data_IF_354271542973
#
_entry.id   IF_354271542973
#
_cell.length_a   1.000
_cell.length_b   1.000
_cell.length_c   1.000
_cell.angle_alpha   90.00
_cell.angle_beta   90.00
_cell.angle_gamma   90.00
#
_symmetry.space_group_name_H-M   'P 1'
#
loop_
_entity.id
_entity.type
_entity.pdbx_description
1 polymer ?
#
# COMPACT_ATOMS: atom_id res chain seq x y z
N UNK A 1 -6.68 -13.55 25.35
CA UNK A 1 -7.85 -14.39 24.22
C UNK A 1 -7.62 -13.22 22.48
N UNK A 2 -7.03 -14.44 21.71
CA UNK A 2 -7.33 -14.63 20.98
C UNK A 2 -8.51 -14.54 20.18
N UNK A 3 -8.62 -13.00 19.61
CA UNK A 3 -10.21 -12.89 18.86
C UNK A 3 -10.24 -13.94 17.87
N UNK A 4 -11.03 -14.69 17.35
CA UNK A 4 -11.24 -15.47 16.50
C UNK A 4 -11.18 -15.09 14.78
N UNK A 5 -11.25 -13.78 14.70
CA UNK A 5 -11.10 -13.17 13.36
C UNK A 5 -10.11 -12.72 12.76
N UNK A 6 -8.71 -12.69 13.60
CA UNK A 6 -7.43 -12.71 12.79
C UNK A 6 -6.78 -14.14 12.62
N UNK A 7 -6.74 -14.16 11.02
CA UNK A 7 -6.39 -15.21 10.57
C UNK A 7 -4.87 -15.45 10.54
N UNK A 8 -3.83 -13.63 10.37
CA UNK A 8 -2.63 -13.82 10.84
C UNK A 8 -2.32 -12.44 11.30
N UNK A 9 -1.03 -12.53 12.10
CA UNK A 9 -0.60 -11.71 12.61
C UNK A 9 -0.49 -10.43 12.21
N UNK A 10 -0.37 -9.45 13.14
CA UNK A 10 0.06 -8.12 12.92
C UNK A 10 1.38 -7.69 12.36
N UNK A 11 1.48 -7.18 11.06
CA UNK A 11 2.78 -7.05 10.29
C UNK A 11 3.20 -8.46 9.63
N UNK A 12 2.38 -9.44 9.35
CA UNK A 12 2.06 -10.64 8.21
C UNK A 12 2.04 -10.02 6.72
N UNK A 13 2.84 -10.41 5.99
CA UNK A 13 3.18 -9.90 4.73
C UNK A 13 3.34 -10.76 3.73
N UNK A 14 2.09 -10.69 2.36
CA UNK A 14 2.32 -11.19 1.31
C UNK A 14 3.07 -11.06 0.27
N UNK A 15 4.13 -11.15 0.07
CA UNK A 15 4.13 -10.70 -1.59
C UNK A 15 4.08 -11.89 -2.94
N UNK A 16 3.97 -10.74 -3.98
CA UNK A 16 3.58 -11.73 -5.31
C UNK A 16 4.66 -11.21 -6.68
N UNK A 17 5.06 -11.61 -7.04
CA UNK A 17 5.64 -11.22 -8.70
C UNK A 17 4.72 -10.77 -9.58
N UNK A 18 3.68 -11.24 -9.82
CA UNK A 18 2.49 -11.27 -10.73
C UNK A 18 0.95 -11.28 -9.76
N UNK A 19 0.00 -9.94 -10.19
CA UNK A 19 -1.38 -10.03 -9.69
C UNK A 19 -2.10 -10.14 -10.91
N UNK A 20 -2.56 -11.77 -11.14
CA UNK A 20 -3.74 -12.37 -11.87
C UNK A 20 -5.21 -11.50 -12.26
N UNK A 21 -5.92 -11.05 -10.83
CA UNK A 21 -6.66 -10.44 -9.99
C UNK A 21 -6.44 -8.97 -9.62
N UNK A 22 -5.79 -8.04 -9.65
CA UNK A 22 -5.38 -6.76 -8.55
C UNK A 22 -6.61 -6.16 -8.63
N UNK A 23 -6.63 -5.45 -8.01
CA UNK A 23 -7.95 -4.59 -7.80
C UNK A 23 -7.43 -3.00 -6.96
N UNK A 24 -7.94 -1.93 -7.70
CA UNK A 24 -7.71 -0.64 -6.64
C UNK A 24 -8.77 0.15 -6.34
N UNK A 25 -8.55 0.92 -6.01
CA UNK A 25 -10.38 2.11 -5.00
C UNK A 25 -11.14 1.49 -5.67
N UNK A 26 -12.50 1.31 -5.78
CA UNK A 26 -13.58 1.37 -6.07
C UNK A 26 -13.71 -0.18 -7.04
N UNK A 27 -13.16 -1.13 -6.73
CA UNK A 27 -12.86 -2.11 -8.09
C UNK A 27 -12.50 -2.15 -9.22
N UNK A 28 -11.72 -0.45 -9.78
CA UNK A 28 -10.84 -0.54 -11.00
C UNK A 28 -9.78 -1.45 -11.14
N UNK A 29 -9.52 -2.45 -12.34
CA UNK A 29 -8.78 -3.33 -12.70
C UNK A 29 -7.41 -2.64 -12.01
N UNK A 30 -6.43 -3.44 -11.80
CA UNK A 30 -5.06 -2.91 -11.07
C UNK A 30 -4.33 -3.35 -12.27
N UNK A 31 -3.39 -3.56 -13.09
CA UNK A 31 -2.90 -4.11 -14.41
C UNK A 31 -1.47 -4.38 -13.51
N UNK A 32 -0.60 -5.24 -13.46
CA UNK A 32 0.89 -6.24 -13.23
C UNK A 32 1.46 -5.49 -14.22
N UNK A 33 2.50 -4.97 -14.14
CA UNK A 33 3.63 -4.65 -14.55
C UNK A 33 4.71 -5.50 -14.49
N UNK A 34 5.77 -6.16 -15.73
CA UNK A 34 7.19 -6.93 -15.67
C UNK A 34 7.82 -6.01 -14.35
N UNK A 35 8.81 -6.74 -13.43
CA UNK A 35 9.40 -6.66 -12.41
C UNK A 35 8.83 -5.59 -11.54
N UNK A 36 7.32 -5.55 -11.10
CA UNK A 36 6.57 -5.12 -10.18
C UNK A 36 6.43 -5.61 -8.52
N UNK A 37 6.58 -5.02 -8.02
CA UNK A 37 6.00 -5.52 -6.45
C UNK A 37 4.93 -5.36 -5.74
N UNK A 38 4.57 -6.30 -5.78
CA UNK A 38 3.42 -6.26 -4.96
C UNK A 38 3.15 -6.67 -3.59
N UNK A 39 2.71 -6.45 -2.84
CA UNK A 39 2.36 -7.18 -1.33
C UNK A 39 0.54 -6.19 -0.68
N UNK A 40 0.82 -7.45 0.54
CA UNK A 40 -0.24 -7.40 1.29
C UNK A 40 -0.05 -7.37 2.72
N UNK A 41 -0.43 -6.42 3.53
CA UNK A 41 0.12 -6.43 5.08
C UNK A 41 -1.43 -6.53 5.71
N UNK A 42 -1.24 -7.59 6.78
CA UNK A 42 -2.22 -7.41 7.64
C UNK A 42 -1.94 -6.87 9.20
N UNK A 43 -3.34 -6.07 9.20
CA UNK A 43 -3.04 -5.24 10.79
C UNK A 43 -4.28 -5.35 11.65
N UNK A 44 -4.29 -5.66 12.80
CA UNK A 44 -5.59 -5.87 13.55
C UNK A 44 -4.93 -3.86 14.74
N UNK A 45 -5.89 -3.38 14.38
CA UNK A 45 -5.90 -2.28 16.00
C UNK A 45 -7.13 -2.21 16.63
N UNK A 46 -6.72 -1.93 18.20
CA UNK A 46 -7.21 -2.10 19.32
C UNK A 46 -8.28 -1.37 19.37
N UNK A 47 -8.64 -0.32 18.78
CA UNK A 47 -9.79 0.78 18.70
C UNK A 47 -10.19 0.55 16.81
N UNK A 48 -11.68 1.09 16.85
CA UNK A 48 -11.93 1.07 15.87
C UNK A 48 -11.79 2.61 15.49
N UNK A 49 -10.56 2.66 14.48
CA UNK A 49 -9.95 3.74 13.80
C UNK A 49 -11.19 4.57 12.40
N UNK A 50 -11.72 5.19 12.76
CA UNK A 50 -12.29 6.10 12.16
C UNK A 50 -11.93 6.97 10.97
N UNK A 51 -10.58 6.98 11.20
CA UNK A 51 -9.61 7.39 9.81
C UNK A 51 -8.58 6.86 9.46
N UNK A 52 -8.87 5.59 9.29
CA UNK A 52 -8.78 4.64 8.27
C UNK A 52 -7.92 5.58 7.24
N UNK A 53 -8.53 6.32 6.39
CA UNK A 53 -7.80 7.57 5.03
C UNK A 53 -6.35 7.87 5.92
N UNK A 54 -6.46 8.41 7.00
CA UNK A 54 -5.17 8.96 7.30
C UNK A 54 -4.06 8.14 7.79
N UNK A 55 -4.21 6.59 7.93
CA UNK A 55 -3.15 6.37 7.73
C UNK A 55 -3.05 6.01 6.37
N UNK A 56 -3.74 4.96 5.56
CA UNK A 56 -3.14 5.18 4.62
C UNK A 56 -2.18 6.51 3.86
N UNK A 57 -2.33 7.84 4.05
CA UNK A 57 -1.48 8.98 3.96
C UNK A 57 -0.45 9.15 5.24
N UNK A 58 -0.43 8.88 6.37
CA UNK A 58 0.83 8.35 6.97
C UNK A 58 1.58 7.10 6.56
N UNK A 59 1.09 6.23 5.81
CA UNK A 59 1.97 4.92 5.37
C UNK A 59 2.77 5.50 3.55
N UNK A 60 1.96 6.17 2.85
CA UNK A 60 2.57 6.89 2.12
C UNK A 60 3.45 7.57 2.00
N UNK A 61 3.33 8.83 2.98
CA UNK A 61 4.59 9.76 3.26
C UNK A 61 5.46 8.84 3.72
N UNK A 62 5.28 8.03 4.66
CA UNK A 62 6.53 6.86 4.90
C UNK A 62 7.34 6.20 4.17
N UNK A 63 6.44 5.72 2.95
CA UNK A 63 7.03 4.92 2.02
C UNK A 63 7.92 5.93 0.70
N UNK A 64 7.15 7.18 0.95
CA UNK A 64 8.02 7.98 -0.47
C UNK A 64 9.42 7.96 0.34
N UNK A 65 9.67 8.95 1.55
CA UNK A 65 10.25 9.77 2.50
C UNK A 65 11.65 8.54 2.66
N UNK A 66 11.19 6.94 2.77
CA UNK A 66 12.15 6.11 2.37
C UNK A 66 12.71 5.71 1.44
N UNK A 67 12.13 5.88 0.24
CA UNK A 67 12.72 5.87 -1.03
C UNK A 67 13.73 6.49 -1.17
N UNK A 68 13.05 7.69 -1.49
CA UNK A 68 13.79 8.84 -1.42
C UNK A 68 15.00 8.92 -0.40
N UNK A 69 15.15 8.33 0.29
CA UNK A 69 16.43 8.01 1.49
C UNK A 69 17.36 7.30 0.97
N UNK A 70 16.84 5.90 -0.05
CA UNK A 70 17.44 5.01 -0.71
C UNK A 70 17.95 5.21 -2.40
N UNK A 71 17.86 6.66 -2.26
CA UNK A 71 18.00 7.42 -3.72
C UNK A 71 16.93 7.27 -5.00
N UNK A 72 16.08 6.92 -4.69
CA UNK A 72 14.91 7.21 -5.95
C UNK A 72 14.45 8.47 -5.52
N UNK A 73 14.65 9.44 -6.29
CA UNK A 73 14.70 10.92 -6.56
C UNK A 73 13.27 10.89 -7.22
N UNK A 74 12.14 12.25 -7.09
CA UNK A 74 11.29 12.32 -8.10
C UNK A 74 10.22 11.33 -7.98
N UNK A 75 9.91 10.82 -6.69
CA UNK A 75 8.72 10.31 -5.97
C UNK A 75 7.79 11.88 -5.55
N UNK A 76 6.94 11.84 -5.91
CA UNK A 76 5.80 12.26 -5.27
C UNK A 76 4.26 11.34 -4.55
N UNK A 77 3.38 11.62 -3.85
CA UNK A 77 2.20 11.66 -3.35
C UNK A 77 1.12 12.02 -4.30
N UNK A 78 0.58 11.39 -4.58
CA UNK A 78 -0.79 11.60 -5.65
C UNK A 78 -2.09 11.80 -4.93
N UNK A 79 -2.76 12.19 -4.27
CA UNK A 79 -3.83 12.16 -3.19
C UNK A 79 -4.78 11.35 -3.82
N UNK A 80 -5.42 10.67 -2.59
CA UNK A 80 -4.84 10.02 -1.66
C UNK A 80 -4.33 9.25 -1.38
N UNK A 81 -3.46 8.08 -2.72
CA UNK A 81 -3.25 6.94 -2.07
C UNK A 81 -2.15 6.46 -3.28
N UNK A 82 -2.01 7.41 -4.62
CA UNK A 82 -0.71 7.14 -5.56
C UNK A 82 0.14 7.93 -5.10
N UNK A 83 1.29 6.65 -5.35
CA UNK A 83 2.84 7.39 -5.50
C UNK A 83 3.19 7.70 -7.28
N UNK A 84 3.56 8.47 -7.24
CA UNK A 84 4.05 9.02 -8.71
C UNK A 84 5.31 9.47 -9.11
N UNK A 85 6.01 9.01 -10.02
CA UNK A 85 7.17 9.41 -10.47
C UNK A 85 7.08 10.22 -11.57
N UNK A 86 7.64 11.38 -11.78
CA UNK A 86 7.67 12.42 -12.82
C UNK A 86 6.06 12.33 -13.15
N UNK A 87 5.16 12.76 -12.71
CA UNK A 87 3.96 13.07 -13.30
C UNK A 87 3.09 11.85 -13.61
N UNK A 88 3.51 10.36 -13.54
CA UNK A 88 2.99 9.14 -13.73
C UNK A 88 2.78 8.37 -12.47
N UNK A 89 1.57 7.76 -12.33
CA UNK A 89 1.40 6.83 -11.17
C UNK A 89 2.59 6.03 -11.56
N UNK A 90 2.83 5.41 -10.39
CA UNK A 90 4.21 4.41 -10.37
C UNK A 90 4.00 3.20 -9.03
N UNK A 91 3.12 3.67 -7.89
CA UNK A 91 2.73 2.84 -7.23
C UNK A 91 1.42 3.35 -7.03
N UNK A 92 0.91 2.33 -5.58
CA UNK A 92 -0.36 2.17 -5.18
C UNK A 92 -1.03 2.01 -3.85
N UNK A 93 -1.87 2.55 -2.65
CA UNK A 93 -1.63 1.90 -1.49
C UNK A 93 -3.56 1.94 -1.21
N UNK A 94 -3.13 0.40 -0.86
CA UNK A 94 -4.96 0.08 -0.65
C UNK A 94 -5.06 -0.11 1.21
#
# INVERSE_FOLDING_TARGET
MINERTLYPNGHTCFAEKQNHGRGVSGKKWIAVENGIYLSTSWTFEENINSLPVLNQILGINLITTLIAYGFDGLSIQWPNDIVYSQKTWGYIN
#
